data_IF_670087765868
#
_entry.id   IF_670087765868
#
_cell.length_a   1.000
_cell.length_b   1.000
_cell.length_c   1.000
_cell.angle_alpha   90.00
_cell.angle_beta   90.00
_cell.angle_gamma   90.00
#
_symmetry.space_group_name_H-M   'P 1'
#
loop_
_entity.id
_entity.type
_entity.pdbx_description
1 polymer ?
#
# COMPACT_ATOMS: atom_id res chain seq x y z
N UNK A 1 -11.97 -19.17 7.45
CA UNK A 1 -11.47 -18.67 6.40
C UNK A 1 -9.87 -18.24 6.33
N UNK A 2 -9.08 -18.75 5.86
CA UNK A 2 -7.72 -18.23 6.23
C UNK A 2 -7.76 -16.49 6.04
N UNK A 3 -7.24 -15.71 6.92
CA UNK A 3 -7.20 -14.71 7.61
C UNK A 3 -6.58 -13.81 6.80
N UNK A 4 -6.82 -13.44 5.07
CA UNK A 4 -5.68 -12.52 4.91
C UNK A 4 -5.01 -11.51 5.07
N UNK A 5 -3.58 -11.80 5.66
CA UNK A 5 -3.40 -10.52 6.25
C UNK A 5 -2.66 -9.48 5.67
N UNK A 6 -3.32 -8.25 6.10
CA UNK A 6 -2.61 -7.23 5.45
C UNK A 6 -1.29 -6.59 5.47
N UNK A 7 -0.66 -6.04 4.61
CA UNK A 7 0.66 -5.31 5.05
C UNK A 7 1.26 -5.60 3.91
N UNK A 8 2.50 -4.72 3.71
CA UNK A 8 3.30 -5.17 2.12
C UNK A 8 4.74 -5.83 2.71
N UNK A 9 4.90 -6.56 1.50
CA UNK A 9 5.58 -7.92 2.00
C UNK A 9 7.09 -7.39 1.04
N UNK A 10 8.04 -8.08 1.53
CA UNK A 10 9.15 -8.05 0.61
C UNK A 10 8.91 -8.80 -0.32
N UNK A 11 9.33 -8.51 -1.63
CA UNK A 11 9.52 -8.66 -3.14
C UNK A 11 10.11 -10.06 -3.42
N UNK A 12 11.51 -9.97 -2.37
CA UNK A 12 12.45 -10.79 -2.69
C UNK A 12 11.98 -12.46 -1.41
N UNK A 13 12.14 -11.93 -0.37
CA UNK A 13 11.95 -13.07 0.77
C UNK A 13 10.51 -13.25 1.11
N UNK A 14 9.56 -12.38 0.98
CA UNK A 14 8.38 -12.53 1.25
C UNK A 14 7.68 -12.14 2.64
N UNK A 15 8.99 -12.07 3.60
CA UNK A 15 8.63 -11.16 4.67
C UNK A 15 7.92 -10.08 4.73
N UNK A 16 6.94 -9.75 5.83
CA UNK A 16 6.25 -8.16 6.28
C UNK A 16 7.61 -7.48 6.93
N UNK A 17 8.43 -7.94 7.54
CA UNK A 17 9.44 -7.23 8.38
C UNK A 17 10.31 -6.35 7.18
N UNK A 18 9.14 -4.69 7.26
CA UNK A 18 10.08 -3.86 5.78
C UNK A 18 9.85 -2.71 6.99
N UNK A 19 11.06 -2.12 7.02
CA UNK A 19 11.57 -0.13 7.43
C UNK A 19 11.27 0.31 6.41
N UNK A 20 10.96 1.47 6.70
CA UNK A 20 11.21 3.02 5.98
C UNK A 20 12.44 3.59 6.16
N UNK A 21 13.22 3.10 5.18
CA UNK A 21 14.73 3.98 5.10
C UNK A 21 14.58 5.41 4.36
N UNK A 22 13.60 5.62 3.89
CA UNK A 22 13.07 7.25 3.49
C UNK A 22 11.74 6.88 2.84
N UNK A 23 11.49 8.87 2.29
CA UNK A 23 10.36 8.47 1.92
C UNK A 23 10.17 8.39 0.22
N UNK A 24 10.80 7.43 -0.30
CA UNK A 24 10.65 6.88 -1.19
C UNK A 24 11.22 5.29 -1.27
N UNK A 25 11.93 5.00 -0.51
CA UNK A 25 12.41 3.53 -0.29
C UNK A 25 11.93 2.93 1.20
N UNK A 26 11.64 1.41 0.81
CA UNK A 26 11.73 0.59 1.86
C UNK A 26 12.90 -0.60 1.72
N UNK A 27 12.96 -0.97 2.97
CA UNK A 27 14.61 -1.98 3.29
C UNK A 27 13.50 -2.88 4.10
N UNK A 28 13.61 -4.51 3.33
CA UNK A 28 13.46 -5.60 4.27
C UNK A 28 14.42 -5.76 5.27
N UNK A 29 14.14 -5.93 6.50
CA UNK A 29 14.93 -6.47 7.40
C UNK A 29 15.18 -7.69 7.80
N UNK A 30 14.78 -8.50 7.01
CA UNK A 30 15.01 -9.77 7.05
C UNK A 30 15.88 -9.92 5.89
N UNK A 31 15.98 -9.62 4.65
CA UNK A 31 16.61 -10.12 3.83
C UNK A 31 17.82 -8.67 2.77
N UNK A 32 17.32 -7.95 3.71
CA UNK A 32 18.45 -6.30 3.05
C UNK A 32 18.11 -5.82 2.04
N UNK A 33 17.20 -6.73 1.23
CA UNK A 33 16.72 -5.75 -0.04
C UNK A 33 16.07 -4.28 0.51
N UNK A 34 16.64 -3.25 -0.83
CA UNK A 34 15.77 -2.18 -0.84
C UNK A 34 15.00 -1.56 -2.09
N UNK A 35 14.18 -1.49 -2.06
CA UNK A 35 12.73 -1.35 -2.75
C UNK A 35 11.88 0.11 -2.65
N UNK A 36 11.39 0.64 -4.16
CA UNK A 36 10.49 1.70 -4.31
C UNK A 36 9.33 1.83 -3.02
N UNK A 37 8.94 2.84 -2.42
CA UNK A 37 7.83 2.85 -1.80
C UNK A 37 6.57 2.49 -2.28
N UNK A 38 6.74 3.69 -3.51
CA UNK A 38 5.32 3.93 -4.44
C UNK A 38 5.05 2.09 -4.76
N UNK A 39 6.13 1.56 -6.47
CA UNK A 39 6.30 0.63 -6.26
C UNK A 39 5.74 -0.82 -5.88
N UNK A 40 5.73 -0.61 -4.28
CA UNK A 40 5.93 -1.56 -3.70
C UNK A 40 4.09 -1.59 -3.36
N UNK A 41 3.80 -0.39 -3.11
CA UNK A 41 2.29 -0.21 -2.45
C UNK A 41 1.43 -0.33 -3.83
N UNK A 42 1.83 -0.02 -4.86
CA UNK A 42 0.46 -0.25 -5.94
C UNK A 42 1.11 -1.90 -6.72
N UNK A 43 1.72 -2.84 -6.22
CA UNK A 43 2.07 -3.90 -6.37
C UNK A 43 1.03 -4.96 -5.31
N UNK A 44 1.30 -4.41 -4.57
CA UNK A 44 0.45 -4.68 -3.00
C UNK A 44 -1.44 -4.80 -3.85
N UNK A 45 -1.50 -3.45 -3.89
CA UNK A 45 -2.70 -3.44 -4.30
C UNK A 45 -3.41 -3.73 -5.80
N UNK A 46 -2.51 -3.58 -6.21
CA UNK A 46 -2.36 -4.82 -7.76
C UNK A 46 -2.70 -6.49 -7.83
N UNK A 47 -2.68 -6.65 -6.85
CA UNK A 47 -2.75 -8.11 -6.51
C UNK A 47 -4.01 -8.04 -5.50
N UNK A 48 -4.11 -7.51 -4.42
CA UNK A 48 -4.87 -7.34 -3.51
C UNK A 48 -6.69 -7.34 -4.34
N UNK A 49 -6.51 -6.35 -5.66
CA UNK A 49 -7.42 -6.39 -6.13
C UNK A 49 -8.05 -7.33 -7.13
N UNK A 50 -7.19 -7.88 -7.12
CA UNK A 50 -7.50 -9.30 -7.58
C UNK A 50 -8.58 -10.18 -7.11
N UNK A 51 -8.42 -10.57 -5.94
CA UNK A 51 -8.75 -11.34 -4.62
C UNK A 51 -9.78 -10.86 -4.22
N UNK A 52 -10.06 -9.37 -3.87
CA UNK A 52 -11.35 -8.70 -3.87
C UNK A 52 -11.44 -6.96 -4.78
N UNK A 53 -12.14 -7.77 -5.97
CA UNK A 53 -12.70 -7.02 -6.99
C UNK A 53 -13.54 -5.89 -6.82
N UNK A 54 -13.79 -4.97 -7.40
CA UNK A 54 -14.84 -3.79 -6.77
C UNK A 54 -14.66 -2.91 -5.41
N UNK A 55 -13.61 -3.37 -4.74
CA UNK A 55 -13.14 -2.57 -2.89
C UNK A 55 -13.29 -1.26 -2.98
N UNK A 56 -14.03 -0.39 -2.60
CA UNK A 56 -13.52 0.45 -2.11
C UNK A 56 -13.16 0.94 -0.70
N UNK A 57 -11.86 1.98 -0.94
CA UNK A 57 -11.99 2.47 0.44
C UNK A 57 -11.66 4.09 0.76
N UNK A 58 -11.65 4.12 2.20
CA UNK A 58 -11.08 5.68 2.75
C UNK A 58 -9.64 5.74 2.64
N UNK A 59 -9.72 7.06 3.29
CA UNK A 59 -8.23 7.27 3.50
C UNK A 59 -7.53 6.28 4.66
N UNK A 60 -8.39 6.12 6.08
CA UNK A 60 -7.82 5.47 6.79
C UNK A 60 -7.36 3.50 6.29
N UNK A 61 -8.78 3.30 5.57
CA UNK A 61 -8.98 1.68 4.69
C UNK A 61 -7.38 2.24 4.17
N UNK A 62 -6.76 2.81 3.42
CA UNK A 62 -5.34 2.43 2.69
C UNK A 62 -4.56 2.91 3.34
N UNK A 63 -5.06 3.58 4.96
CA UNK A 63 -3.66 3.83 5.64
C UNK A 63 -3.18 2.29 6.55
N UNK A 64 -4.49 1.67 6.89
CA UNK A 64 -4.74 0.45 7.90
C UNK A 64 -4.05 -0.80 6.55
N UNK A 65 -3.84 -0.56 5.08
CA UNK A 65 -4.15 -1.57 4.30
C UNK A 65 -2.26 -2.09 4.55
N UNK A 66 -1.74 -0.60 3.99
CA UNK A 66 -0.37 -0.54 4.01
C UNK A 66 0.30 -0.69 5.06
N UNK A 67 -0.30 -0.56 6.82
CA UNK A 67 0.32 -1.09 7.49
C UNK A 67 1.97 -0.47 8.09
N UNK A 68 2.18 0.59 7.71
CA UNK A 68 3.48 0.96 7.75
C UNK A 68 3.67 2.83 8.24
N UNK A 69 4.25 2.67 8.71
CA UNK A 69 4.02 4.55 9.48
C UNK A 69 4.56 5.39 8.44
N UNK A 70 3.84 5.17 7.12
CA UNK A 70 4.31 6.78 6.10
C UNK A 70 4.06 7.95 6.75
N UNK A 71 4.51 9.22 6.06
CA UNK A 71 4.62 10.60 6.40
C UNK A 71 3.13 10.92 5.27
N UNK A 72 2.11 11.72 5.94
CA UNK A 72 1.31 12.09 5.16
C UNK A 72 1.18 12.63 3.66
N UNK A 73 2.74 13.25 3.15
CA UNK A 73 3.08 13.28 2.26
C UNK A 73 2.78 12.03 1.11
N UNK A 74 3.68 11.41 1.79
CA UNK A 74 3.66 10.24 0.97
C UNK A 74 2.52 9.66 0.57
N UNK A 75 1.43 9.27 1.86
CA UNK A 75 0.35 8.82 1.82
C UNK A 75 -0.38 9.60 0.70
N UNK A 76 -0.53 11.00 1.06
CA UNK A 76 -1.23 12.09 -0.14
C UNK A 76 -0.83 11.38 -1.01
N UNK A 77 0.67 11.27 -1.36
CA UNK A 77 0.99 10.64 -3.22
C UNK A 77 0.61 9.56 -3.43
N UNK A 78 0.78 8.59 -3.03
CA UNK A 78 0.61 7.31 -3.22
C UNK A 78 -0.72 6.96 -3.52
N UNK A 79 -2.03 8.05 -2.66
CA UNK A 79 -3.21 8.21 -3.53
C UNK A 79 -3.88 8.81 -4.44
N UNK A 80 -2.71 9.49 -4.73
CA UNK A 80 -3.24 10.59 -5.97
C UNK A 80 -2.62 10.02 -7.13
N UNK A 81 -1.53 9.10 -6.92
CA UNK A 81 -0.83 8.16 -8.11
C UNK A 81 -1.74 6.63 -8.42
N UNK A 82 -2.11 6.47 -7.29
CA UNK A 82 -3.01 4.95 -7.74
C UNK A 82 -4.22 4.97 -7.51
N UNK A 83 -5.11 5.80 -7.17
CA UNK A 83 -6.36 5.61 -6.48
C UNK A 83 -7.04 7.19 -7.36
N UNK A 84 -8.32 6.67 -8.36
CA UNK A 84 -9.54 7.37 -8.45
C UNK A 84 -10.36 8.04 -7.23
N UNK A 85 -10.58 9.19 -6.70
CA UNK A 85 -11.62 9.27 -5.86
C UNK A 85 -13.17 9.22 -6.55
N UNK A 86 -13.70 8.84 -6.21
CA UNK A 86 -15.34 8.44 -6.58
C UNK A 86 -16.21 9.47 -6.45
N UNK A 87 -16.27 10.31 -4.64
CA UNK A 87 -17.02 11.17 -4.31
C UNK A 87 -16.08 12.27 -3.71
N UNK A 88 -16.19 13.55 -4.21
CA UNK A 88 -15.95 14.48 -3.52
C UNK A 88 -16.23 14.72 -2.02
N UNK A 89 -17.32 14.19 -1.72
CA UNK A 89 -17.64 14.48 -0.10
C UNK A 89 -17.50 13.07 0.70
N UNK A 90 -17.47 12.12 0.33
CA UNK A 90 -16.89 10.95 1.29
C UNK A 90 -15.78 10.95 1.68
N UNK A 91 -15.03 11.27 0.45
CA UNK A 91 -13.73 11.11 0.24
C UNK A 91 -13.05 9.26 0.49
N UNK A 92 -14.24 9.01 -0.93
CA UNK A 92 -14.17 7.42 -0.92
C UNK A 92 -12.90 7.29 -2.03
N UNK A 93 -12.61 6.55 -2.22
CA UNK A 93 -11.69 6.21 -3.13
C UNK A 93 -11.39 4.61 -3.76
N UNK A 94 -10.98 4.70 -5.57
CA UNK A 94 -11.23 2.90 -5.87
C UNK A 94 -9.57 3.19 -6.44
N UNK A 95 -9.03 1.84 -6.43
CA UNK A 95 -8.08 1.40 -7.02
C UNK A 95 -7.94 1.79 -8.58
N UNK A 96 -7.07 2.14 -8.70
CA UNK A 96 -7.27 2.53 -10.38
C UNK A 96 -5.50 3.50 -10.94
N UNK A 97 -4.38 2.41 -10.78
CA UNK A 97 -3.34 3.22 -10.95
C UNK A 97 -2.89 3.57 -12.58
#
# INVERSE_FOLDING_TARGET
>A
MESFKKGIKCSDCHSFDMDILSSRLFMCSDCGVVVGVEDQIRDYFLHYTKIIPDEVYTRRDIKDHINIGLTEYTLQKIIKSNFRKLDNRERIYYFSP
#
